data_IF_500670402628
#
_entry.id   IF_500670402628
#
_cell.length_a   1.000
_cell.length_b   1.000
_cell.length_c   1.000
_cell.angle_alpha   90.00
_cell.angle_beta   90.00
_cell.angle_gamma   90.00
#
_symmetry.space_group_name_H-M   'P 1'
#
loop_
_entity.id
_entity.type
_entity.pdbx_description
1 polymer ?
#
# COMPACT_ATOMS: atom_id res chain seq x y z
N UNK A 1 18.91 6.24 26.45
CA UNK A 1 17.73 6.27 28.23
C UNK A 1 17.17 7.81 27.64
N UNK A 2 16.27 7.99 27.99
CA UNK A 2 15.95 9.35 28.06
C UNK A 2 15.38 10.34 26.80
N UNK A 3 15.20 9.78 25.77
CA UNK A 3 14.80 10.02 24.27
C UNK A 3 13.30 9.61 24.05
N UNK A 4 12.68 10.64 23.48
CA UNK A 4 11.13 10.68 23.64
C UNK A 4 10.60 9.80 22.34
N UNK A 5 10.10 9.16 22.58
CA UNK A 5 9.38 7.97 21.10
C UNK A 5 7.95 8.32 21.10
N UNK A 6 7.57 8.05 20.05
CA UNK A 6 5.81 8.10 19.52
C UNK A 6 5.76 6.93 18.92
N UNK A 7 4.43 6.49 19.91
CA UNK A 7 3.95 5.12 19.43
C UNK A 7 2.44 5.14 18.17
N UNK A 8 3.14 4.46 17.53
CA UNK A 8 2.17 4.70 15.88
C UNK A 8 0.75 3.69 16.38
N UNK A 9 -0.16 3.98 15.94
CA UNK A 9 -1.09 4.94 15.51
C UNK A 9 -1.27 5.81 16.19
N UNK A 10 -1.40 5.59 17.71
CA UNK A 10 -2.04 6.25 19.02
C UNK A 10 -1.28 7.82 19.05
N UNK A 11 -0.12 7.68 18.24
CA UNK A 11 0.37 8.80 18.57
C UNK A 11 1.17 9.47 19.49
N UNK A 12 1.05 8.56 20.96
CA UNK A 12 1.56 8.75 22.32
C UNK A 12 2.88 8.88 22.36
N UNK A 13 3.11 9.57 23.26
CA UNK A 13 4.33 10.06 23.61
C UNK A 13 5.24 9.42 24.74
N UNK A 14 6.07 9.23 24.59
CA UNK A 14 6.99 8.46 26.27
C UNK A 14 8.27 8.75 26.25
N UNK A 15 9.48 8.43 27.50
CA UNK A 15 10.77 8.83 27.06
C UNK A 15 10.93 7.00 27.67
N UNK A 16 12.05 6.77 26.98
CA UNK A 16 12.59 5.58 27.00
C UNK A 16 13.22 5.32 28.50
N UNK A 17 12.93 4.84 29.20
CA UNK A 17 13.01 4.60 30.82
C UNK A 17 14.62 3.39 30.48
N UNK A 18 14.60 2.33 29.98
CA UNK A 18 15.54 1.21 29.89
C UNK A 18 15.27 0.70 28.57
N UNK A 19 16.59 0.10 28.17
CA UNK A 19 17.11 -0.67 27.28
C UNK A 19 17.87 -1.62 28.22
N UNK A 20 17.02 -3.27 27.98
CA UNK A 20 17.44 -4.49 27.94
C UNK A 20 17.30 -5.34 27.47
N UNK A 21 18.49 -6.02 27.48
CA UNK A 21 19.12 -6.98 26.60
C UNK A 21 19.30 -8.22 27.63
N UNK A 22 19.49 -9.56 27.30
CA UNK A 22 19.93 -11.00 27.69
C UNK A 22 20.86 -10.24 28.80
N UNK A 23 21.75 -9.70 28.45
CA UNK A 23 23.49 -9.76 29.29
C UNK A 23 23.12 -8.26 30.00
N UNK A 24 21.52 -7.80 30.29
CA UNK A 24 21.65 -6.78 30.80
C UNK A 24 21.14 -5.47 30.12
N UNK A 25 21.25 -4.40 30.97
CA UNK A 25 20.66 -3.22 30.74
C UNK A 25 21.77 -2.72 30.13
N UNK A 26 21.75 -1.47 29.21
CA UNK A 26 22.31 -0.81 27.56
C UNK A 26 22.27 0.63 27.85
N UNK A 27 23.04 1.40 27.61
CA UNK A 27 23.11 2.90 27.70
C UNK A 27 22.36 3.42 26.24
N UNK A 28 22.58 2.65 25.03
CA UNK A 28 22.37 2.78 23.84
C UNK A 28 22.00 1.52 23.48
N UNK A 29 21.25 1.87 21.99
CA UNK A 29 20.85 0.49 21.25
C UNK A 29 21.03 1.03 19.69
N UNK A 30 21.21 0.39 18.82
CA UNK A 30 21.83 0.80 16.95
C UNK A 30 21.20 -0.73 16.83
N UNK A 31 20.36 -0.12 15.44
CA UNK A 31 20.67 -1.50 14.50
C UNK A 31 21.60 -2.42 13.65
N UNK A 32 21.13 -3.56 13.90
CA UNK A 32 19.87 -4.69 14.37
C UNK A 32 19.64 -5.04 15.91
N UNK A 33 20.13 -4.68 16.57
CA UNK A 33 19.92 -4.89 17.72
C UNK A 33 18.52 -5.46 18.48
N UNK A 34 18.39 -6.66 18.65
CA UNK A 34 16.81 -6.76 19.09
C UNK A 34 17.51 -6.73 20.87
N UNK A 35 16.27 -5.65 21.22
CA UNK A 35 16.34 -5.22 22.74
C UNK A 35 14.55 -4.99 23.11
N UNK A 36 15.01 -5.15 24.21
CA UNK A 36 13.56 -4.55 25.23
C UNK A 36 13.49 -3.33 25.91
N UNK A 37 12.78 -2.57 25.50
CA UNK A 37 12.12 -0.90 25.52
C UNK A 37 11.79 -0.85 27.07
N UNK A 38 11.98 -0.19 27.93
CA UNK A 38 10.18 0.73 29.07
C UNK A 38 10.89 1.87 28.88
N UNK A 39 9.38 2.08 28.97
CA UNK A 39 8.89 3.62 28.98
C UNK A 39 8.76 3.92 30.19
N UNK A 40 8.61 5.71 30.41
CA UNK A 40 8.32 5.96 31.42
C UNK A 40 6.88 6.32 31.91
N UNK A 41 6.09 6.09 31.14
CA UNK A 41 4.57 6.45 30.78
C UNK A 41 4.06 4.77 30.20
N UNK A 42 2.77 4.45 31.41
CA UNK A 42 2.09 3.02 30.57
C UNK A 42 1.43 3.98 29.45
N UNK A 43 1.76 3.43 28.58
CA UNK A 43 1.26 2.97 26.73
C UNK A 43 1.23 1.76 25.74
N UNK A 44 0.04 1.97 25.97
CA UNK A 44 -0.04 0.52 25.39
C UNK A 44 0.70 0.53 23.66
N UNK A 45 1.48 -0.73 23.16
CA UNK A 45 2.23 -0.79 22.23
C UNK A 45 1.90 -2.62 22.00
N UNK A 46 1.50 -2.83 20.35
CA UNK A 46 1.28 -4.05 20.43
C UNK A 46 1.61 -4.15 18.96
N UNK A 47 1.90 -5.86 18.90
CA UNK A 47 2.52 -6.12 17.60
C UNK A 47 1.72 -5.57 16.28
N UNK A 48 2.64 -4.89 15.45
CA UNK A 48 2.31 -4.34 14.07
C UNK A 48 2.70 -2.93 14.52
N UNK A 49 2.44 -2.08 15.57
CA UNK A 49 2.66 -1.18 15.79
C UNK A 49 4.06 -0.70 15.86
N UNK A 50 4.74 0.29 15.95
CA UNK A 50 5.84 1.25 15.62
C UNK A 50 6.14 2.32 16.77
N UNK A 51 6.98 2.31 17.34
CA UNK A 51 7.16 3.57 18.37
C UNK A 51 8.84 3.99 17.20
N UNK A 52 8.62 5.45 16.83
CA UNK A 52 9.64 6.14 16.05
C UNK A 52 9.99 7.25 17.25
N UNK A 53 10.59 8.00 16.62
CA UNK A 53 10.99 9.51 16.99
C UNK A 53 9.92 10.18 16.20
N UNK A 54 9.39 11.27 17.30
CA UNK A 54 8.55 12.46 16.89
C UNK A 54 9.13 13.06 15.95
N UNK A 55 9.88 13.63 15.79
CA UNK A 55 10.66 14.48 14.92
C UNK A 55 11.48 13.31 13.42
N UNK A 56 10.64 12.20 13.06
CA UNK A 56 10.87 11.65 12.12
C UNK A 56 10.03 10.58 11.54
N UNK A 57 9.02 10.90 11.36
CA UNK A 57 7.55 9.88 11.37
C UNK A 57 7.89 9.28 9.82
N UNK A 58 7.38 7.95 10.03
CA UNK A 58 7.07 7.64 8.80
C UNK A 58 5.85 7.91 8.22
N UNK A 59 5.82 7.53 6.56
CA UNK A 59 4.61 7.78 5.73
C UNK A 59 3.13 6.81 6.40
N UNK A 60 2.05 7.21 6.63
CA UNK A 60 1.14 6.16 7.34
C UNK A 60 0.12 6.32 6.42
N UNK A 61 -0.22 4.90 5.56
CA UNK A 61 -1.20 5.06 4.40
C UNK A 61 -1.62 3.32 4.27
N UNK A 62 -2.79 3.63 3.47
CA UNK A 62 -3.37 2.23 3.28
C UNK A 62 -3.08 1.93 1.95
N UNK A 63 -2.90 2.95 1.01
CA UNK A 63 -2.47 2.96 -0.88
C UNK A 63 -1.26 3.47 -0.94
N UNK A 64 -0.66 2.17 -1.56
CA UNK A 64 1.00 3.03 -2.10
C UNK A 64 1.51 2.26 -3.12
N UNK A 65 2.05 2.99 -3.73
CA UNK A 65 2.26 2.19 -5.52
C UNK A 65 3.64 1.50 -4.97
N UNK A 66 4.28 0.22 -5.66
CA UNK A 66 5.31 -0.56 -5.39
C UNK A 66 6.00 -0.91 -6.85
N UNK A 67 6.98 -1.59 -6.34
CA UNK A 67 7.99 -2.46 -7.52
C UNK A 67 7.68 -3.85 -6.92
N UNK A 68 6.67 -4.65 -7.42
CA UNK A 68 6.71 -6.01 -7.45
C UNK A 68 7.03 -7.32 -8.17
N UNK A 69 7.30 -8.45 -7.51
CA UNK A 69 8.02 -9.51 -8.47
C UNK A 69 7.11 -10.72 -7.61
N UNK A 70 6.68 -11.16 -8.96
CA UNK A 70 5.41 -12.20 -8.93
C UNK A 70 6.39 -13.74 -8.72
N UNK A 71 6.21 -14.16 -7.58
CA UNK A 71 7.49 -15.66 -7.40
C UNK A 71 6.22 -17.00 -6.87
N UNK A 72 5.07 -17.19 -7.10
CA UNK A 72 4.24 -18.34 -7.47
C UNK A 72 4.14 -18.62 -9.11
N UNK A 73 4.50 -20.28 -8.78
CA UNK A 73 3.77 -20.77 -10.13
C UNK A 73 3.12 -20.37 -10.64
N UNK A 74 1.89 -20.76 -9.72
CA UNK A 74 0.64 -20.25 -10.45
C UNK A 74 0.20 -18.58 -10.81
N UNK A 75 -0.45 -17.99 -12.01
CA UNK A 75 -0.31 -17.01 -12.53
C UNK A 75 -1.31 -15.63 -11.29
N UNK A 76 -0.84 -14.27 -11.32
CA UNK A 76 -1.54 -14.08 -10.21
C UNK A 76 -3.17 -13.62 -10.67
N UNK A 77 -3.57 -14.75 -9.80
CA UNK A 77 -5.33 -14.01 -9.53
C UNK A 77 -5.75 -12.57 -9.09
N UNK A 78 -5.85 -11.59 -10.18
CA UNK A 78 -6.25 -10.33 -10.13
C UNK A 78 -7.33 -9.71 -9.09
N UNK A 79 -8.06 -10.59 -8.85
CA UNK A 79 -9.36 -10.53 -8.09
C UNK A 79 -8.99 -11.04 -6.68
N UNK A 80 -8.04 -12.09 -6.47
CA UNK A 80 -7.52 -12.31 -5.01
C UNK A 80 -7.23 -11.48 -4.05
N UNK A 81 -7.49 -11.73 -2.81
CA UNK A 81 -6.52 -10.62 -1.74
C UNK A 81 -5.77 -12.01 -1.29
N UNK A 82 -5.36 -11.33 -0.85
CA UNK A 82 -3.53 -11.84 -0.01
C UNK A 82 -3.22 -11.14 1.17
N UNK A 83 -2.99 -11.53 1.82
CA UNK A 83 -2.09 -11.00 3.32
C UNK A 83 -0.27 -10.56 3.08
N UNK A 84 -0.54 -9.18 3.16
CA UNK A 84 0.83 -8.38 3.39
C UNK A 84 0.94 -8.68 4.53
N UNK A 85 2.78 -8.76 4.47
CA UNK A 85 3.53 -8.94 5.62
C UNK A 85 4.50 -7.77 5.30
N UNK A 86 4.59 -6.37 6.12
CA UNK A 86 5.44 -5.82 6.26
C UNK A 86 5.87 -5.35 7.35
N UNK A 87 7.22 -5.52 7.51
CA UNK A 87 7.91 -5.59 9.43
C UNK A 87 7.07 -6.20 9.91
N UNK A 88 6.72 -6.20 10.95
CA UNK A 88 5.49 -6.85 11.95
C UNK A 88 4.06 -6.70 11.31
N UNK A 89 4.15 -6.36 10.43
CA UNK A 89 2.32 -5.92 10.57
C UNK A 89 2.00 -6.79 9.47
N UNK A 90 0.80 -7.10 9.83
CA UNK A 90 -0.23 -8.20 9.08
C UNK A 90 -1.07 -7.95 8.70
N UNK A 91 -1.71 -7.62 7.77
CA UNK A 91 -2.78 -6.88 7.14
C UNK A 91 -3.43 -7.36 5.65
N UNK A 92 -4.69 -8.04 5.54
CA UNK A 92 -5.11 -7.75 4.24
C UNK A 92 -4.76 -6.92 2.78
N UNK A 93 -4.86 -7.10 2.21
CA UNK A 93 -4.40 -6.62 0.82
C UNK A 93 -5.00 -6.70 -0.46
N UNK A 94 -5.39 -6.18 -1.43
CA UNK A 94 -5.46 -6.16 -2.71
C UNK A 94 -4.57 -5.54 -3.66
N UNK A 95 -4.56 -5.75 -4.83
CA UNK A 95 -3.93 -5.20 -5.96
C UNK A 95 -4.92 -4.23 -6.72
N UNK A 96 -4.87 -2.87 -6.68
CA UNK A 96 -5.83 -2.47 -7.43
C UNK A 96 -5.49 -2.19 -8.75
N UNK A 97 -4.17 -1.91 -9.48
CA UNK A 97 -3.74 -1.43 -10.30
C UNK A 97 -2.47 -2.37 -10.63
N UNK A 98 -2.24 -2.36 -11.98
CA UNK A 98 -1.02 -2.86 -12.07
C UNK A 98 -0.47 -1.66 -13.11
N UNK A 99 0.06 -0.64 -13.19
CA UNK A 99 0.17 0.19 -13.82
C UNK A 99 2.04 0.19 -15.28
N UNK A 100 2.50 -0.65 -15.51
CA UNK A 100 3.19 -1.27 -15.85
C UNK A 100 3.92 -2.75 -15.49
N UNK A 101 4.41 -3.59 -16.37
CA UNK A 101 5.28 -4.92 -16.45
C UNK A 101 6.60 -4.34 -16.63
N UNK A 102 7.49 -4.52 -16.06
CA UNK A 102 9.38 -4.96 -16.99
C UNK A 102 9.51 -5.83 -17.83
N UNK A 103 10.64 -5.40 -18.89
CA UNK A 103 10.91 -6.72 -19.47
C UNK A 103 12.39 -6.53 -18.87
N UNK A 104 12.66 -7.59 -18.55
CA UNK A 104 13.90 -7.97 -17.47
C UNK A 104 14.72 -8.29 -18.61
N UNK A 105 14.94 -8.21 -19.79
CA UNK A 105 16.24 -8.13 -21.26
C UNK A 105 16.16 -6.84 -21.79
N UNK A 106 15.02 -6.22 -21.91
CA UNK A 106 15.53 -4.75 -22.40
C UNK A 106 15.21 -3.77 -21.67
N UNK A 107 14.76 -3.90 -20.36
CA UNK A 107 14.78 -2.54 -19.27
C UNK A 107 13.54 -1.58 -19.31
N UNK A 108 12.65 -2.29 -20.26
CA UNK A 108 11.47 -1.46 -20.63
C UNK A 108 10.39 -1.36 -20.27
N UNK A 109 9.41 -0.36 -20.00
CA UNK A 109 8.44 -0.68 -19.34
C UNK A 109 7.19 -1.01 -20.86
N UNK A 110 6.69 -2.30 -20.42
CA UNK A 110 5.63 -2.76 -21.18
C UNK A 110 4.59 -1.88 -20.30
N UNK A 111 4.17 -0.48 -20.64
CA UNK A 111 2.97 -0.29 -21.07
C UNK A 111 1.61 -0.10 -21.34
N UNK A 112 0.56 -0.17 -20.93
CA UNK A 112 -0.88 -0.38 -21.64
C UNK A 112 -0.56 0.76 -23.09
N UNK A 113 -1.18 0.42 -24.22
CA UNK A 113 -1.65 1.16 -25.48
C UNK A 113 -3.22 1.59 -24.90
N UNK A 114 -3.18 2.95 -24.44
CA UNK A 114 -4.37 3.77 -24.46
C UNK A 114 -4.85 3.57 -22.83
N UNK A 115 -3.93 3.32 -21.81
CA UNK A 115 -3.80 2.68 -20.22
C UNK A 115 -4.96 1.60 -19.92
N UNK A 116 -5.47 1.14 -20.91
CA UNK A 116 -5.99 -0.33 -20.73
C UNK A 116 -5.63 -1.52 -20.32
N UNK A 117 -4.89 -2.57 -19.43
CA UNK A 117 -4.42 -3.68 -19.65
C UNK A 117 -5.33 -4.66 -20.65
N UNK A 118 -4.47 -4.77 -21.45
CA UNK A 118 -5.04 -5.50 -22.59
C UNK A 118 -4.96 -7.23 -22.03
N UNK A 119 -6.16 -8.03 -21.97
CA UNK A 119 -5.88 -9.62 -21.57
C UNK A 119 -4.71 -9.90 -21.73
N UNK A 120 -3.76 -9.95 -22.42
CA UNK A 120 -2.18 -10.34 -22.90
C UNK A 120 -1.18 -9.82 -21.51
N UNK A 121 -1.59 -9.13 -20.68
CA UNK A 121 -0.56 -8.65 -20.11
C UNK A 121 -0.85 -9.29 -18.50
N UNK A 122 -2.06 -9.29 -18.84
CA UNK A 122 -2.27 -9.62 -17.03
C UNK A 122 -2.74 -11.47 -16.98
N UNK A 123 -2.59 -12.16 -16.09
CA UNK A 123 -1.88 -11.97 -14.87
C UNK A 123 -0.51 -11.64 -14.77
N UNK A 124 0.27 -11.20 -13.84
CA UNK A 124 1.41 -11.75 -13.43
C UNK A 124 1.56 -13.38 -13.87
N UNK A 125 2.57 -13.80 -14.21
CA UNK A 125 3.39 -14.96 -14.29
C UNK A 125 4.80 -15.22 -13.50
N UNK A 126 5.02 -16.05 -12.93
CA UNK A 126 6.67 -16.63 -12.56
C UNK A 126 7.50 -15.39 -12.37
N UNK A 127 8.50 -15.06 -11.76
CA UNK A 127 9.82 -13.27 -12.16
C UNK A 127 9.08 -12.61 -13.14
N UNK A 128 8.19 -12.48 -13.27
CA UNK A 128 7.55 -11.30 -13.74
C UNK A 128 8.06 -10.12 -12.65
N UNK A 129 8.25 -8.57 -13.00
CA UNK A 129 8.38 -7.54 -12.49
C UNK A 129 7.26 -6.21 -13.32
N UNK A 130 6.94 -5.94 -11.93
CA UNK A 130 5.31 -4.86 -12.27
C UNK A 130 5.35 -3.78 -11.38
N UNK A 131 4.86 -2.81 -11.60
CA UNK A 131 4.87 -1.53 -10.61
C UNK A 131 3.15 -1.72 -10.79
N UNK A 132 2.99 -1.88 -9.24
CA UNK A 132 1.69 -2.47 -9.04
C UNK A 132 1.27 -0.91 -7.90
N UNK A 133 -0.43 -0.75 -7.83
CA UNK A 133 -0.56 -0.09 -6.70
C UNK A 133 -1.90 -0.89 -5.85
N UNK A 134 -1.18 -0.67 -4.43
CA UNK A 134 -1.77 -1.76 -3.24
C UNK A 134 -2.51 -1.02 -2.31
N UNK A 135 -4.21 -1.61 -1.94
CA UNK A 135 -4.89 -1.09 -0.94
C UNK A 135 -4.74 -1.89 0.37
N UNK A 136 -4.81 -1.68 1.39
CA UNK A 136 -4.44 -2.31 2.49
C UNK A 136 -5.69 -2.60 3.66
N UNK A 137 -5.98 -2.90 4.39
CA UNK A 137 -7.70 -3.25 5.35
C UNK A 137 -7.05 -2.23 6.31
N UNK A 138 -5.82 -2.07 6.91
CA UNK A 138 -5.10 -1.88 8.05
C UNK A 138 -3.88 -0.44 7.79
N UNK A 139 -3.85 0.11 8.15
CA UNK A 139 -2.63 1.48 7.89
C UNK A 139 -1.05 0.59 7.71
N UNK A 140 -0.50 1.07 7.05
CA UNK A 140 0.78 0.66 7.06
C UNK A 140 2.08 1.89 7.44
N UNK A 141 2.73 1.55 7.98
CA UNK A 141 3.80 2.75 8.67
C UNK A 141 5.03 2.25 7.88
N UNK A 142 5.59 3.14 6.76
CA UNK A 142 6.62 2.63 5.65
C UNK A 142 7.53 3.91 5.38
N UNK A 143 8.61 4.11 5.49
CA UNK A 143 9.54 4.96 3.85
C UNK A 143 9.90 4.31 3.15
N UNK A 144 9.96 4.68 1.94
CA UNK A 144 10.30 4.31 0.74
C UNK A 144 11.28 3.72 0.73
N UNK A 145 11.41 2.20 -0.13
CA UNK A 145 12.19 1.06 -0.20
C UNK A 145 14.07 1.98 -0.27
N UNK A 146 14.33 2.85 -1.06
CA UNK A 146 15.16 3.70 -1.27
C UNK A 146 15.79 4.08 0.01
N UNK A 147 15.17 4.71 1.02
CA UNK A 147 15.33 5.59 1.81
C UNK A 147 15.35 4.66 3.36
N UNK A 148 14.64 3.50 3.42
CA UNK A 148 14.80 2.62 4.64
C UNK A 148 13.95 1.37 4.32
N UNK A 149 14.80 0.24 3.51
CA UNK A 149 14.89 -1.04 3.10
C UNK A 149 14.15 -1.91 3.99
N UNK A 150 14.35 -1.66 5.37
CA UNK A 150 13.23 -2.87 6.17
C UNK A 150 11.77 -2.38 6.24
N UNK A 151 11.78 -1.06 6.17
CA UNK A 151 10.48 -0.72 6.15
C UNK A 151 9.44 -0.35 5.29
N UNK A 152 10.46 0.02 3.85
CA UNK A 152 10.14 -0.53 2.61
C UNK A 152 9.90 -1.38 1.78
N UNK A 153 10.17 -2.62 2.15
CA UNK A 153 9.95 -4.07 1.79
C UNK A 153 9.02 -4.81 2.43
N UNK A 154 8.25 -5.80 1.18
CA UNK A 154 6.82 -6.38 2.18
C UNK A 154 7.00 -7.67 1.16
N UNK A 155 6.16 -8.62 1.77
CA UNK A 155 5.73 -10.15 1.30
C UNK A 155 4.56 -10.14 1.21
N UNK A 156 3.56 -10.68 -0.17
CA UNK A 156 2.10 -11.30 -0.48
C UNK A 156 2.35 -12.71 0.15
N UNK A 157 1.51 -12.65 0.89
CA UNK A 157 1.30 -14.10 1.50
C UNK A 157 -0.01 -14.54 0.61
N UNK A 158 -0.61 -15.96 0.19
CA UNK A 158 -1.84 -16.34 -0.09
C UNK A 158 -2.55 -16.93 0.75
N UNK A 159 -3.45 -16.71 1.32
CA UNK A 159 -4.71 -16.94 2.27
C UNK A 159 -4.77 -17.95 2.59
N UNK A 160 -4.74 -19.37 1.25
CA UNK A 160 -5.14 -20.53 1.56
C UNK A 160 -3.58 -21.85 1.76
N UNK A 161 -2.80 -20.87 1.06
CA UNK A 161 -1.52 -21.83 1.02
C UNK A 161 -0.78 -21.35 2.12
N UNK A 162 -0.63 -20.47 2.28
CA UNK A 162 0.51 -19.36 3.28
C UNK A 162 1.63 -19.51 2.70
N UNK A 163 1.92 -19.89 1.22
CA UNK A 163 2.94 -19.47 0.86
C UNK A 163 2.70 -18.16 0.68
N UNK A 164 4.57 -18.13 -0.46
CA UNK A 164 4.69 -16.37 -0.56
C UNK A 164 4.42 -16.33 -1.72
N UNK A 165 3.46 -15.59 -2.03
CA UNK A 165 3.46 -15.06 -3.97
C UNK A 165 3.83 -14.38 -4.58
N UNK A 166 4.39 -13.22 -3.64
CA UNK A 166 5.05 -12.32 -3.94
C UNK A 166 5.82 -10.87 -3.44
N UNK A 167 6.78 -10.49 -3.26
CA UNK A 167 7.84 -9.71 -2.70
C UNK A 167 7.64 -8.43 -3.32
N UNK A 168 7.50 -7.33 -2.68
CA UNK A 168 7.67 -5.57 -3.30
C UNK A 168 8.34 -5.12 -2.71
N UNK A 169 8.75 -3.73 -3.07
CA UNK A 169 9.67 -2.61 -2.55
C UNK A 169 8.66 -1.64 -2.85
N UNK A 170 7.98 -0.67 -1.70
CA UNK A 170 7.71 0.54 -1.28
C UNK A 170 8.30 1.33 -2.18
N UNK A 171 7.55 2.36 -3.59
CA UNK A 171 8.12 3.49 -3.82
C UNK A 171 7.71 4.57 -3.20
N UNK A 172 6.66 4.24 -3.13
CA UNK A 172 5.44 5.85 -2.17
C UNK A 172 4.26 5.62 -2.01
N UNK A 173 4.16 6.23 -0.98
CA UNK A 173 1.88 6.50 -1.33
C UNK A 173 1.55 6.82 -2.59
N UNK A 174 0.33 6.82 -2.58
CA UNK A 174 -0.35 6.86 -3.98
C UNK A 174 -1.05 8.64 -3.82
N UNK A 175 -0.10 9.66 -4.98
CA UNK A 175 -0.34 10.58 -4.59
C UNK A 175 -2.15 10.48 -5.54
N UNK A 176 -3.14 11.71 -4.52
CA UNK A 176 -4.52 11.72 -5.36
C UNK A 176 -4.91 12.02 -6.47
N UNK A 177 -3.68 12.77 -6.85
CA UNK A 177 -3.54 12.73 -8.46
C UNK A 177 -4.00 11.56 -9.47
N UNK A 178 -3.25 10.33 -8.73
CA UNK A 178 -3.30 9.13 -9.71
C UNK A 178 -4.53 8.56 -9.18
N UNK A 179 -5.23 8.65 -8.30
CA UNK A 179 -6.71 8.10 -8.33
C UNK A 179 -7.64 9.15 -9.06
N UNK A 180 -7.68 10.42 -9.51
CA UNK A 180 -8.40 11.02 -10.16
C UNK A 180 -7.79 10.73 -11.36
N UNK A 181 -7.04 10.02 -11.72
CA UNK A 181 -7.00 9.31 -13.31
C UNK A 181 -7.80 8.25 -13.68
N UNK A 182 -8.75 7.84 -12.98
CA UNK A 182 -9.46 6.70 -12.75
C UNK A 182 -10.76 7.49 -13.43
N UNK A 183 -10.64 7.37 -14.63
CA UNK A 183 -11.62 7.50 -15.46
C UNK A 183 -12.69 9.15 -15.38
N UNK A 184 -12.44 10.52 -16.27
CA UNK A 184 -13.47 10.67 -16.63
C UNK A 184 -14.74 9.62 -16.73
N UNK A 185 -15.54 10.11 -15.47
CA UNK A 185 -16.60 8.97 -15.53
C UNK A 185 -17.16 9.55 -17.08
N UNK A 186 -17.73 8.66 -17.49
CA UNK A 186 -17.86 8.54 -18.94
C UNK A 186 -18.82 9.34 -19.06
N UNK A 187 -18.64 10.72 -19.71
CA UNK A 187 -19.64 11.78 -20.18
C UNK A 187 -20.49 10.78 -20.68
N UNK A 188 -21.89 10.63 -20.32
CA UNK A 188 -22.79 9.89 -20.33
C UNK A 188 -23.07 10.33 -21.98
N UNK A 189 -22.66 9.47 -22.85
CA UNK A 189 -22.83 10.16 -24.44
C UNK A 189 -24.54 9.75 -24.67
N UNK A 190 -25.08 11.17 -24.37
CA UNK A 190 -26.68 11.11 -24.47
C UNK A 190 -26.87 10.92 -26.00
N UNK A 191 -26.40 11.15 -27.13
CA UNK A 191 -26.49 10.55 -28.40
C UNK A 191 -26.47 9.29 -28.64
N UNK A 192 -25.51 8.46 -28.15
CA UNK A 192 -25.16 7.02 -28.38
C UNK A 192 -26.43 6.55 -27.25
N UNK A 193 -26.82 6.75 -26.11
CA UNK A 193 -27.89 6.39 -25.33
C UNK A 193 -29.31 6.97 -26.47
N UNK A 194 -29.12 7.28 -27.53
CA UNK A 194 -30.70 7.65 -28.07
C UNK A 194 -31.23 9.11 -27.72
N UNK A 195 -30.83 9.91 -26.39
CA UNK A 195 -31.48 11.02 -26.13
C UNK A 195 -31.75 11.98 -27.08
N UNK A 196 -32.54 12.61 -27.00
CA UNK A 196 -32.93 13.62 -28.11
C UNK A 196 -32.37 15.13 -27.39
N UNK A 197 -31.46 16.14 -27.90
CA UNK A 197 -30.70 16.76 -27.59
C UNK A 197 -31.43 17.74 -26.40
N UNK A 198 -32.96 18.29 -26.37
CA UNK A 198 -33.68 18.87 -25.74
C UNK A 198 -34.00 18.30 -24.54
N UNK A 199 -33.39 16.99 -24.41
CA UNK A 199 -33.30 16.36 -23.31
C UNK A 199 -32.53 16.68 -21.83
N UNK A 200 -31.23 16.87 -22.30
CA UNK A 200 -30.31 16.72 -21.68
C UNK A 200 -29.61 17.39 -20.78
N UNK A 201 -30.07 18.71 -20.35
CA UNK A 201 -30.25 19.17 -19.17
C UNK A 201 -31.20 18.64 -18.29
N UNK A 202 -32.40 18.00 -18.83
CA UNK A 202 -33.09 17.49 -17.75
C UNK A 202 -32.67 16.23 -17.29
N UNK A 203 -31.37 15.49 -18.17
CA UNK A 203 -31.12 14.10 -17.62
C UNK A 203 -29.93 14.50 -16.64
N UNK A 204 -29.28 15.40 -17.39
CA UNK A 204 -27.63 15.65 -16.64
C UNK A 204 -28.13 16.19 -14.73
N UNK A 205 -29.25 17.01 -14.47
CA UNK A 205 -29.80 17.36 -13.53
C UNK A 205 -30.32 16.16 -12.51
N UNK A 206 -31.28 15.43 -13.22
CA UNK A 206 -32.31 14.05 -12.87
C UNK A 206 -30.10 12.97 -12.05
N UNK A 207 -29.16 13.21 -12.79
CA UNK A 207 -27.97 12.22 -12.74
C UNK A 207 -27.40 12.87 -11.40
N UNK A 208 -27.00 13.98 -11.73
CA UNK A 208 -26.31 14.70 -10.41
C UNK A 208 -27.47 14.63 -9.35
N UNK A 209 -28.53 14.73 -8.95
CA UNK A 209 -29.53 14.46 -7.97
C UNK A 209 -29.61 13.21 -7.30
N UNK A 210 -29.23 12.19 -8.29
CA UNK A 210 -28.88 10.62 -8.04
C UNK A 210 -27.82 10.68 -7.42
N UNK A 211 -26.62 11.42 -7.72
CA UNK A 211 -25.24 11.24 -7.17
C UNK A 211 -25.47 11.68 -5.62
N UNK A 212 -26.20 13.34 -5.46
CA UNK A 212 -26.40 13.80 -4.22
C UNK A 212 -26.85 12.86 -3.13
N UNK A 213 -27.77 11.58 -3.45
CA UNK A 213 -28.14 11.23 -2.90
C UNK A 213 -27.87 9.66 -2.67
N UNK A 214 -26.65 9.43 -3.18
CA UNK A 214 -25.83 8.52 -3.15
C UNK A 214 -26.54 7.06 -3.53
N UNK A 215 -27.33 7.25 -4.68
CA UNK A 215 -28.11 6.27 -5.70
C UNK A 215 -27.15 6.16 -6.93
N UNK A 216 -25.80 6.51 -7.23
CA UNK A 216 -25.47 6.86 -8.80
C UNK A 216 -24.06 6.42 -8.29
#
# INVERSE_FOLDING_TARGET
KGDTVMALPSGKTSKVKSIVTYDGELDYAFPPQSVTLTLEDEIDVSRGEMLVHPDNLPTVDRNFDAMMVWMDEEPMDVNKSFFIKQTTNLSRTRIDTIKYKVDVNTMEHLSLENGQLTKETLPLQLNQIARVVLTTAKELFFDPYKKNKSCGSFILIDPITNNTSAVGMIIDRVEMKDMSDTEDIPVLDMAKLGIAPEHYEAVEKAVKELERQGLA
#
